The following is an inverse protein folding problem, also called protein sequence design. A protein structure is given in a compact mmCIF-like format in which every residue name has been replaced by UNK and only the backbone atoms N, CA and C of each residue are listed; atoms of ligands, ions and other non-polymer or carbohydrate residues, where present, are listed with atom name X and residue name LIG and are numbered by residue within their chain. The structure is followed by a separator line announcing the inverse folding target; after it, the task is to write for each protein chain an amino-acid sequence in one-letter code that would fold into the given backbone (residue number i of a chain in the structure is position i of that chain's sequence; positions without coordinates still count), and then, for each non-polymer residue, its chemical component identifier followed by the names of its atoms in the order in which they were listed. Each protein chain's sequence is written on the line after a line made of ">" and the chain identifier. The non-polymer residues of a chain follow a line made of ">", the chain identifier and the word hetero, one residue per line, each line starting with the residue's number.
data_IF_598529019009
#
_entry.id   IF_598529019009
#
_cell.length_a   1.000
_cell.length_b   1.000
_cell.length_c   1.000
_cell.angle_alpha   90.00
_cell.angle_beta   90.00
_cell.angle_gamma   90.00
#
_symmetry.space_group_name_H-M   'P 1'
#
loop_
_entity.id
_entity.type
_entity.pdbx_description
1 polymer ?
#
# COMPACT_ATOMS: atom_id res chain seq x y z
N UNK A 1 0.11 -2.97 -16.90
CA UNK A 1 0.91 -4.18 -16.25
C UNK A 1 1.92 -3.03 -14.90
N UNK A 2 1.78 -2.86 -13.81
CA UNK A 2 2.38 -1.99 -12.57
C UNK A 2 3.95 -2.93 -12.53
N UNK A 3 4.92 -1.68 -12.79
CA UNK A 3 6.59 -2.16 -12.24
C UNK A 3 6.30 -3.22 -11.10
N UNK A 4 6.18 -4.16 -11.12
CA UNK A 4 6.68 -5.11 -10.01
C UNK A 4 8.26 -4.64 -9.92
N UNK A 5 8.86 -3.65 -9.06
CA UNK A 5 9.94 -3.93 -8.46
C UNK A 5 10.13 -4.77 -7.29
N UNK A 6 10.35 -6.06 -8.00
CA UNK A 6 10.80 -7.48 -7.24
C UNK A 6 11.84 -7.64 -7.07
N UNK A 7 13.23 -7.31 -6.17
CA UNK A 7 14.26 -7.76 -6.70
C UNK A 7 14.57 -8.91 -5.50
N UNK A 8 13.58 -9.43 -4.81
CA UNK A 8 13.22 -10.62 -4.04
C UNK A 8 12.08 -11.58 -3.64
N UNK A 9 11.17 -11.51 -4.54
CA UNK A 9 10.10 -12.87 -4.44
C UNK A 9 9.23 -12.41 -2.69
N UNK A 10 9.78 -12.00 -2.09
CA UNK A 10 9.02 -11.97 -0.91
C UNK A 10 8.08 -11.08 -0.22
N UNK A 11 8.54 -10.19 -0.75
CA UNK A 11 7.32 -9.06 -0.43
C UNK A 11 6.82 -8.38 -1.56
N UNK A 12 5.94 -7.47 -1.07
CA UNK A 12 5.22 -6.91 -2.01
C UNK A 12 4.50 -4.88 -1.95
N UNK A 13 5.17 -4.00 -2.04
CA UNK A 13 4.59 -3.17 -1.83
C UNK A 13 3.36 -2.48 -2.59
N UNK A 14 2.69 -2.50 -2.06
CA UNK A 14 0.51 -2.43 -2.05
C UNK A 14 0.58 -0.95 -1.79
N UNK A 15 0.29 -0.26 -3.03
CA UNK A 15 -0.77 1.64 -2.56
C UNK A 15 -1.82 0.72 -1.41
N UNK A 16 -2.55 1.39 -0.85
CA UNK A 16 -3.68 1.70 -0.24
C UNK A 16 -4.61 2.91 -0.46
N UNK A 17 -6.03 2.36 -0.86
CA UNK A 17 -7.35 2.90 -1.90
C UNK A 17 -7.78 3.60 -0.75
N UNK A 18 -8.04 3.06 0.53
CA UNK A 18 -9.29 3.33 1.48
C UNK A 18 -9.07 2.78 2.41
N UNK A 19 -9.19 3.61 3.64
CA UNK A 19 -9.52 3.00 5.31
C UNK A 19 -11.01 3.39 5.16
N UNK A 20 -11.49 2.08 6.31
CA UNK A 20 -13.05 2.37 6.11
C UNK A 20 -13.47 1.22 7.50
N UNK A 21 -14.65 1.73 7.90
CA UNK A 21 -14.88 0.56 9.13
C UNK A 21 -15.76 0.05 8.73
N UNK A 22 -15.68 -1.65 9.30
CA UNK A 22 -16.84 -2.71 8.58
C UNK A 22 -17.79 -2.87 9.88
N UNK A 23 -18.49 -3.95 9.91
CA UNK A 23 -18.96 -4.45 10.73
C UNK A 23 -18.31 -4.52 11.79
N UNK A 24 -19.27 -4.16 13.11
CA UNK A 24 -18.75 -4.02 14.36
C UNK A 24 -17.52 -3.27 14.40
N UNK A 25 -17.67 -2.02 13.91
CA UNK A 25 -16.86 -1.35 14.32
C UNK A 25 -15.02 -1.42 13.83
N UNK A 26 -14.73 -2.33 12.86
CA UNK A 26 -13.53 -3.16 12.82
C UNK A 26 -12.90 -2.34 11.22
N UNK A 27 -12.05 -1.79 11.59
CA UNK A 27 -11.47 -1.06 10.77
C UNK A 27 -10.41 -1.89 9.58
N UNK A 28 -11.05 -1.67 8.60
CA UNK A 28 -10.21 -2.53 7.30
C UNK A 28 -10.04 -1.41 6.32
N UNK A 29 -8.81 -2.00 5.38
CA UNK A 29 -8.17 -0.94 3.95
C UNK A 29 -8.68 -1.90 2.69
N UNK A 30 -8.56 -1.56 2.26
CA UNK A 30 -8.60 -2.00 0.81
C UNK A 30 -7.41 -1.63 -0.38
N UNK A 31 -6.58 -2.36 -0.37
CA UNK A 31 -5.19 -2.43 -1.63
C UNK A 31 -5.33 -1.73 -2.58
N UNK A 32 -4.87 -1.25 -3.37
CA UNK A 32 -5.05 -1.14 -5.35
C UNK A 32 -4.85 -2.17 -5.47
N UNK A 33 -4.45 -3.56 -5.60
CA UNK A 33 -4.51 -4.91 -5.33
C UNK A 33 -5.61 -5.47 -5.36
N UNK A 34 -6.70 -4.87 -4.71
CA UNK A 34 -8.62 -5.95 -4.62
C UNK A 34 -7.74 -6.90 -3.25
N UNK A 35 -6.48 -6.49 -2.38
CA UNK A 35 -6.37 -7.20 -0.59
C UNK A 35 -7.51 -6.12 -0.14
N UNK A 36 -8.17 -6.90 1.65
CA UNK A 36 -8.43 -5.99 1.90
C UNK A 36 -8.28 -6.68 3.19
N UNK A 37 -6.91 -5.94 4.05
CA UNK A 37 -6.72 -6.17 5.66
C UNK A 37 -7.36 -5.52 6.55
N UNK A 38 -7.01 -6.35 7.48
CA UNK A 38 -8.29 -5.64 8.92
C UNK A 38 -6.82 -5.51 9.56
N UNK A 39 -7.61 -4.81 10.97
CA UNK A 39 -6.73 -4.05 12.25
C UNK A 39 -5.55 -3.77 11.87
N UNK A 40 -5.36 -2.82 10.97
CA UNK A 40 -4.17 -2.40 10.75
C UNK A 40 -3.97 -1.25 11.76
N UNK A 41 -2.78 -0.25 11.55
CA UNK A 41 -2.10 0.59 12.78
C UNK A 41 -2.99 1.68 12.37
N UNK A 42 -3.62 2.24 13.22
CA UNK A 42 -4.56 3.30 13.04
C UNK A 42 -3.87 4.58 12.57
N UNK A 43 -2.14 4.65 12.40
CA UNK A 43 -1.41 5.65 11.53
C UNK A 43 -1.48 5.66 10.29
N UNK A 44 -1.95 4.53 9.67
CA UNK A 44 -1.77 4.23 8.36
C UNK A 44 -3.22 5.16 7.59
N UNK A 45 -2.71 5.94 6.32
CA UNK A 45 -3.41 6.58 5.58
C UNK A 45 -4.09 6.17 4.55
N UNK A 46 -4.98 6.77 3.97
CA UNK A 46 -5.59 6.39 2.06
C UNK A 46 -4.08 7.18 1.74
N UNK A 47 -3.38 6.46 0.08
CA UNK A 47 -2.25 6.58 -0.77
C UNK A 47 -0.97 6.44 -0.24
N UNK A 48 -0.76 5.94 1.39
CA UNK A 48 0.55 5.18 2.11
C UNK A 48 0.41 3.84 1.37
N UNK A 49 1.77 3.49 1.65
CA UNK A 49 2.34 2.47 1.02
C UNK A 49 2.80 1.06 1.93
N UNK A 50 2.19 0.04 2.01
CA UNK A 50 2.76 -0.98 2.62
C UNK A 50 3.56 -2.06 2.62
N UNK A 51 4.07 -2.55 2.70
CA UNK A 51 4.98 -3.50 2.65
C UNK A 51 4.55 -4.95 3.07
N UNK A 52 3.77 -5.49 2.19
CA UNK A 52 2.98 -6.98 2.19
C UNK A 52 4.29 -8.03 2.31
N UNK A 53 4.00 -9.07 3.60
CA UNK A 53 4.89 -10.47 3.11
C UNK A 53 4.21 -11.11 2.54
N UNK A 54 4.48 -12.23 1.22
CA UNK A 54 3.89 -13.07 0.93
C UNK A 54 3.46 -14.06 1.57
N UNK A 55 4.56 -14.57 2.05
CA UNK A 55 4.39 -15.49 3.25
C UNK A 55 3.32 -15.45 4.19
N UNK A 56 3.99 -14.94 5.10
CA UNK A 56 2.27 -14.39 6.43
C UNK A 56 1.40 -13.86 6.16
N UNK A 57 1.33 -13.12 4.70
CA UNK A 57 0.43 -12.33 3.86
C UNK A 57 0.26 -10.86 5.17
N UNK A 58 1.37 -10.87 6.50
CA UNK A 58 0.96 -9.58 6.86
C UNK A 58 1.66 -8.21 6.21
N UNK A 59 1.43 -7.37 6.64
CA UNK A 59 2.25 -6.10 6.89
C UNK A 59 3.10 -5.98 7.89
N UNK A 60 5.00 -5.51 7.07
CA UNK A 60 5.71 -5.94 8.06
C UNK A 60 6.04 -4.41 8.44
N UNK A 61 6.18 -3.57 6.99
CA UNK A 61 6.30 -2.08 7.14
C UNK A 61 5.27 -1.30 6.55
N UNK A 62 5.41 0.07 7.01
CA UNK A 62 4.43 1.19 5.98
C UNK A 62 5.23 2.36 6.02
N UNK A 63 5.05 3.41 5.04
CA UNK A 63 5.23 4.18 4.33
C UNK A 63 4.66 5.53 4.40
N UNK A 64 4.50 6.45 4.90
CA UNK A 64 3.24 7.43 4.82
C UNK A 64 3.89 8.27 3.39
N UNK A 65 2.83 8.87 2.84
CA UNK A 65 2.56 9.64 1.65
C UNK A 65 3.24 11.36 2.63
N UNK A 66 4.27 11.21 2.58
CA UNK A 66 4.65 12.45 3.17
C UNK A 66 5.79 13.47 2.42
N UNK A 67 5.93 14.92 2.49
CA UNK A 67 6.85 15.49 1.59
C UNK A 67 8.31 14.73 1.80
N UNK A 68 9.17 14.35 1.05
CA UNK A 68 10.55 14.20 0.82
C UNK A 68 10.64 12.46 0.57
N UNK A 69 9.45 11.88 -0.01
CA UNK A 69 9.41 10.30 0.14
C UNK A 69 9.20 10.58 -1.31
N UNK A 70 10.57 9.62 -1.77
CA UNK A 70 10.19 9.20 -3.23
C UNK A 70 8.91 8.26 -3.98
N UNK A 71 8.34 9.06 -5.04
CA UNK A 71 7.41 8.29 -5.46
C UNK A 71 6.68 8.03 -7.15
N UNK A 72 6.75 6.77 -7.14
CA UNK A 72 6.26 6.47 -8.54
C UNK A 72 5.03 6.76 -9.58
N UNK A 73 4.89 7.77 -10.71
CA UNK A 73 3.71 8.28 -10.67
C UNK A 73 3.10 6.93 -11.58
N UNK A 74 1.71 6.61 -11.50
CA UNK A 74 1.26 5.34 -12.10
C UNK A 74 0.45 5.36 -12.90
N UNK A 75 0.21 7.12 -13.12
CA UNK A 75 -1.34 7.57 -14.25
C UNK A 75 -1.13 8.48 -14.71
N UNK A 76 -1.65 9.32 -15.88
CA UNK A 76 -1.15 10.70 -16.01
C UNK A 76 -0.54 10.43 -17.35
N UNK A 77 0.19 11.71 -17.81
CA UNK A 77 1.31 11.71 -19.07
C UNK A 77 2.44 11.90 -18.36
N UNK A 78 2.70 11.81 -16.92
CA UNK A 78 3.84 11.58 -16.25
C UNK A 78 4.21 10.33 -15.91
N UNK A 79 3.32 9.35 -16.13
CA UNK A 79 3.83 7.88 -15.77
C UNK A 79 4.99 7.32 -16.27
N UNK A 80 5.76 6.73 -14.51
CA UNK A 80 6.93 6.18 -14.91
C UNK A 80 7.85 6.93 -14.85
N UNK A 81 7.21 8.37 -14.03
CA UNK A 81 8.54 9.01 -13.88
C UNK A 81 8.59 8.61 -12.05
N UNK A 82 9.92 8.83 -11.43
CA UNK A 82 10.34 9.05 -10.16
C UNK A 82 10.03 10.50 -9.92
N UNK A 83 9.37 11.03 -8.56
CA UNK A 83 9.52 12.41 -7.97
C UNK A 83 9.39 12.21 -6.45
#
# INVERSE_FOLDING_TARGET
>A
MQPHVSVDGKFKLCKMRSVQFGQKGIPYLNTYNGRTIRYLDPLIKANDTIKLDFESNKVTDFIKFNVGNVVMVTGGRNRGVLA
#
